data_IF_988923449376
#
_entry.id   IF_988923449376
#
_cell.length_a   1.000
_cell.length_b   1.000
_cell.length_c   1.000
_cell.angle_alpha   90.00
_cell.angle_beta   90.00
_cell.angle_gamma   90.00
#
_symmetry.space_group_name_H-M   'P 1'
#
loop_
_entity.id
_entity.type
_entity.pdbx_description
1 polymer ?
#
# COMPACT_ATOMS: atom_id res chain seq x y z
N UNK A 1 -33.33 4.07 71.57
CA UNK A 1 -32.46 3.47 71.79
C UNK A 1 -32.88 2.06 70.66
N UNK A 2 -32.28 1.97 69.37
CA UNK A 2 -32.30 0.79 68.58
C UNK A 2 -32.73 1.62 66.94
N UNK A 3 -31.37 1.85 66.48
CA UNK A 3 -31.26 2.29 64.93
C UNK A 3 -29.79 2.96 64.34
N UNK A 4 -28.72 1.45 64.71
CA UNK A 4 -26.76 2.10 64.83
C UNK A 4 -26.50 1.32 63.96
N UNK A 5 -27.04 -0.07 64.47
CA UNK A 5 -25.93 -1.44 63.83
C UNK A 5 -26.38 -2.24 62.90
N UNK A 6 -27.68 -1.18 61.21
CA UNK A 6 -27.90 -1.99 60.03
C UNK A 6 -27.36 -0.86 58.27
N UNK A 7 -26.04 -0.17 59.06
CA UNK A 7 -25.75 0.94 58.07
C UNK A 7 -24.41 0.30 57.44
N UNK A 8 -23.56 -0.40 57.85
CA UNK A 8 -22.19 -1.13 57.78
C UNK A 8 -21.90 -2.01 56.43
N UNK A 9 -23.05 -3.02 56.78
CA UNK A 9 -23.35 -4.03 56.16
C UNK A 9 -23.55 -4.22 54.39
N UNK A 10 -23.65 -2.88 54.21
CA UNK A 10 -24.50 -3.41 52.55
C UNK A 10 -23.15 -1.95 51.25
N UNK A 11 -22.64 -1.76 52.38
CA UNK A 11 -21.22 -0.50 51.53
C UNK A 11 -20.46 -1.27 51.04
N UNK A 12 -20.08 -2.84 51.13
CA UNK A 12 -19.24 -3.08 50.53
C UNK A 12 -19.92 -4.57 49.67
N UNK A 13 -20.55 -4.76 49.36
CA UNK A 13 -21.16 -5.41 48.49
C UNK A 13 -21.42 -4.93 46.82
N UNK A 14 -21.27 -4.10 46.72
CA UNK A 14 -21.33 -3.40 45.18
C UNK A 14 -19.67 -2.83 44.34
N UNK A 15 -18.78 -3.04 44.79
CA UNK A 15 -17.79 -2.48 44.31
C UNK A 15 -16.66 -3.54 43.31
N UNK A 16 -17.37 -4.71 42.85
CA UNK A 16 -17.46 -5.98 42.03
C UNK A 16 -17.79 -5.80 41.08
N UNK A 17 -18.75 -4.79 40.20
CA UNK A 17 -19.92 -4.68 39.19
C UNK A 17 -19.35 -3.99 38.56
N UNK A 18 -18.29 -2.64 38.68
CA UNK A 18 -17.80 -1.70 37.70
C UNK A 18 -16.32 -1.89 37.45
N UNK A 19 -15.86 -2.60 37.51
CA UNK A 19 -14.57 -2.81 36.68
C UNK A 19 -14.38 -3.61 35.74
N UNK A 20 -15.12 -3.98 34.65
CA UNK A 20 -14.29 -4.66 33.76
C UNK A 20 -14.98 -4.60 32.20
N UNK A 21 -15.32 -3.18 32.39
CA UNK A 21 -15.15 -2.66 31.15
C UNK A 21 -14.06 -2.02 30.87
N UNK A 22 -12.85 -2.86 30.55
CA UNK A 22 -11.88 -2.64 29.88
C UNK A 22 -12.19 -2.46 29.01
N UNK A 23 -11.69 -1.42 28.39
CA UNK A 23 -11.53 -0.99 26.82
C UNK A 23 -10.79 -2.05 25.56
N UNK A 24 -11.35 -2.94 25.29
CA UNK A 24 -10.80 -3.60 24.28
C UNK A 24 -10.64 -2.33 23.43
N UNK A 25 -9.90 -1.03 23.44
CA UNK A 25 -8.85 -0.71 22.63
C UNK A 25 -7.98 -1.64 21.73
N UNK A 26 -8.95 -1.91 20.50
CA UNK A 26 -7.92 -2.69 19.09
C UNK A 26 -6.51 -1.91 19.06
N UNK A 27 -5.64 -2.22 19.95
CA UNK A 27 -4.15 -1.73 19.70
C UNK A 27 -3.64 -2.52 18.28
N UNK A 28 -4.19 -2.12 17.43
CA UNK A 28 -3.69 -1.59 16.00
C UNK A 28 -2.29 -1.44 16.21
N UNK A 29 -1.14 -2.49 16.15
CA UNK A 29 0.08 -2.12 16.58
C UNK A 29 -0.05 -0.69 15.74
N UNK A 30 0.31 1.14 16.05
CA UNK A 30 1.04 1.97 15.44
C UNK A 30 2.22 1.84 14.51
N UNK A 31 1.73 2.01 13.42
CA UNK A 31 2.75 1.56 12.35
C UNK A 31 4.20 1.76 12.88
N UNK A 32 5.15 1.15 12.87
CA UNK A 32 7.07 1.54 13.49
C UNK A 32 6.82 2.77 13.35
N UNK A 33 7.05 3.40 14.49
CA UNK A 33 8.03 5.06 13.81
C UNK A 33 8.88 4.79 13.17
N UNK A 34 8.79 5.69 11.98
CA UNK A 34 9.07 5.38 10.91
C UNK A 34 8.66 5.05 9.22
N UNK A 35 7.71 4.28 9.78
CA UNK A 35 7.07 4.22 8.33
C UNK A 35 6.34 5.42 7.67
N UNK A 36 6.62 5.04 6.25
CA UNK A 36 6.04 5.92 5.91
C UNK A 36 4.90 5.17 5.05
N UNK A 37 3.76 5.41 5.54
CA UNK A 37 2.40 4.82 4.93
C UNK A 37 1.80 6.09 4.58
N UNK A 38 0.16 5.47 4.33
CA UNK A 38 -0.86 6.51 3.74
C UNK A 38 -1.44 7.48 5.07
N UNK A 39 -1.42 6.72 6.25
CA UNK A 39 -1.32 7.41 7.59
C UNK A 39 -0.37 8.69 8.00
N UNK A 40 0.59 8.40 7.34
CA UNK A 40 1.63 9.12 7.91
C UNK A 40 1.33 10.76 7.29
N UNK A 41 1.20 11.75 8.53
CA UNK A 41 1.18 13.11 8.08
C UNK A 41 2.33 13.97 7.02
N UNK A 42 2.90 13.83 6.84
CA UNK A 42 3.93 14.15 5.89
C UNK A 42 3.73 13.31 4.14
N UNK A 43 3.20 12.35 4.25
CA UNK A 43 3.06 11.50 3.26
C UNK A 43 1.50 12.28 2.54
N UNK A 44 0.39 12.14 3.28
CA UNK A 44 -0.62 12.64 3.47
C UNK A 44 -0.21 14.48 2.90
N UNK A 45 0.18 14.88 3.28
CA UNK A 45 1.12 16.30 2.57
C UNK A 45 1.42 16.23 1.03
N UNK A 46 2.26 15.36 0.93
CA UNK A 46 2.64 15.19 -0.37
C UNK A 46 1.54 14.60 -1.42
N UNK A 47 0.78 13.93 -0.95
CA UNK A 47 -0.34 13.54 -1.72
C UNK A 47 -1.20 14.23 -2.03
N UNK A 48 -1.65 15.45 -0.86
CA UNK A 48 -2.33 16.76 -1.28
C UNK A 48 -2.58 17.52 -1.99
N UNK A 49 -0.59 18.08 -2.48
CA UNK A 49 -0.10 18.94 -3.05
C UNK A 49 0.03 17.90 -4.56
N UNK A 50 0.68 16.71 -4.71
CA UNK A 50 0.46 15.87 -5.94
C UNK A 50 -1.17 15.73 -6.55
N UNK A 51 -2.27 15.42 -5.91
CA UNK A 51 -3.63 15.83 -6.35
C UNK A 51 -3.43 17.35 -6.99
N UNK A 52 -3.20 18.06 -6.10
CA UNK A 52 -3.37 19.49 -6.74
C UNK A 52 -2.85 19.73 -8.09
N UNK A 53 -1.67 19.43 -7.83
CA UNK A 53 -0.79 19.79 -8.75
C UNK A 53 -0.74 18.87 -10.67
N UNK A 54 -0.61 18.10 -9.97
CA UNK A 54 -0.48 17.23 -11.14
C UNK A 54 -0.83 17.34 -12.26
N UNK A 55 -2.62 17.88 -12.48
CA UNK A 55 -3.54 17.84 -13.59
C UNK A 55 -2.17 19.27 -14.49
N UNK A 56 -1.83 20.62 -13.77
CA UNK A 56 -1.57 21.62 -14.41
C UNK A 56 0.20 21.67 -15.16
N UNK A 57 0.98 20.19 -14.05
CA UNK A 57 2.37 19.98 -14.74
C UNK A 57 2.40 19.13 -15.72
N UNK A 58 1.01 18.25 -15.22
CA UNK A 58 1.14 17.05 -16.86
C UNK A 58 1.15 17.88 -18.51
N UNK A 59 0.56 19.17 -18.21
CA UNK A 59 0.14 20.08 -19.29
C UNK A 59 1.14 19.69 -20.31
N UNK A 60 2.77 20.32 -19.58
CA UNK A 60 3.98 20.52 -20.31
C UNK A 60 4.62 19.36 -20.64
N UNK A 61 5.03 19.01 -21.81
CA UNK A 61 5.05 17.52 -22.81
C UNK A 61 6.58 17.10 -22.16
N UNK A 62 6.97 18.07 -21.51
CA UNK A 62 8.70 17.32 -20.74
C UNK A 62 8.46 16.67 -19.58
N UNK A 63 7.25 16.72 -18.32
CA UNK A 63 6.40 16.13 -17.41
C UNK A 63 6.01 14.69 -18.38
N UNK A 64 7.12 14.01 -17.78
CA UNK A 64 6.32 12.42 -17.64
C UNK A 64 5.47 11.87 -16.82
N UNK A 65 5.83 12.64 -15.59
CA UNK A 65 4.58 11.75 -14.40
C UNK A 65 5.17 13.16 -13.17
N UNK A 66 4.18 12.39 -12.16
CA UNK A 66 4.58 13.15 -10.49
C UNK A 66 4.39 12.00 -9.39
N UNK A 67 4.92 11.70 -8.48
CA UNK A 67 5.13 10.78 -7.64
C UNK A 67 5.22 11.20 -5.89
N UNK A 68 4.47 10.35 -4.79
CA UNK A 68 5.06 10.76 -3.76
C UNK A 68 6.50 9.96 -3.79
N UNK A 69 7.60 10.50 -3.50
CA UNK A 69 8.49 10.11 -3.32
C UNK A 69 9.60 10.35 -1.77
N UNK A 70 10.84 9.89 -1.48
CA UNK A 70 11.32 10.26 -0.68
C UNK A 70 12.95 10.25 -0.82
N UNK A 71 13.33 11.72 -0.36
CA UNK A 71 14.93 12.43 -0.64
C UNK A 71 15.71 11.08 0.05
N UNK A 72 17.11 11.93 -0.15
CA UNK A 72 18.19 11.13 0.27
C UNK A 72 18.05 10.84 1.80
N UNK A 73 17.18 12.30 2.69
CA UNK A 73 17.25 12.03 3.79
C UNK A 73 16.22 11.36 4.55
N UNK A 74 15.30 10.75 3.22
CA UNK A 74 13.89 9.90 4.18
C UNK A 74 12.59 10.47 4.27
N UNK A 75 13.25 12.12 3.70
CA UNK A 75 11.87 12.74 3.99
C UNK A 75 10.80 13.08 3.07
N UNK A 76 9.65 12.73 3.06
CA UNK A 76 8.82 12.81 2.17
C UNK A 76 8.44 13.97 1.11
N UNK A 77 9.08 13.77 -0.21
CA UNK A 77 8.41 14.71 -1.48
C UNK A 77 8.40 14.72 -2.72
N UNK A 78 7.64 15.99 -2.93
CA UNK A 78 6.69 15.35 -4.77
C UNK A 78 8.20 15.61 -5.36
N UNK A 79 8.04 13.73 -5.67
CA UNK A 79 9.02 13.81 -7.27
C UNK A 79 8.23 13.62 -8.80
N UNK A 80 8.93 14.86 -9.28
CA UNK A 80 8.39 14.66 -10.84
C UNK A 80 9.46 14.66 -11.96
N UNK A 81 8.82 13.44 -12.97
CA UNK A 81 9.53 12.86 -13.74
C UNK A 81 9.54 14.08 -14.56
N UNK A 82 11.09 14.30 -15.33
CA UNK A 82 11.13 15.10 -16.57
C UNK A 82 11.98 14.12 -17.66
N UNK A 83 11.50 14.30 -18.93
CA UNK A 83 11.79 13.61 -19.98
C UNK A 83 13.41 14.44 -20.15
N UNK A 84 14.61 13.56 -20.38
CA UNK A 84 15.49 13.96 -20.62
C UNK A 84 16.16 14.19 -21.82
N UNK A 85 15.36 13.75 -22.59
CA UNK A 85 16.10 13.81 -23.75
C UNK A 85 15.16 15.17 -24.80
N UNK A 86 14.31 15.92 -23.93
CA UNK A 86 13.39 17.16 -24.44
C UNK A 86 14.30 18.13 -24.56
N UNK A 87 13.98 18.99 -25.56
CA UNK A 87 14.84 20.11 -26.08
C UNK A 87 14.91 20.73 -24.57
N UNK A 88 13.88 21.59 -24.22
CA UNK A 88 13.58 22.04 -23.05
C UNK A 88 14.01 21.59 -21.53
N UNK A 89 14.27 20.49 -21.50
CA UNK A 89 13.84 20.12 -20.09
C UNK A 89 15.01 20.79 -19.20
N UNK A 90 16.16 21.87 -19.65
CA UNK A 90 16.81 22.45 -19.16
C UNK A 90 16.29 23.77 -18.45
N UNK A 91 14.96 24.07 -19.26
CA UNK A 91 14.50 25.32 -18.87
C UNK A 91 13.16 25.19 -18.28
N UNK A 92 12.69 23.55 -18.02
CA UNK A 92 11.98 23.57 -17.20
C UNK A 92 11.98 22.84 -15.68
N UNK A 93 13.26 22.51 -15.97
CA UNK A 93 14.05 22.05 -14.21
C UNK A 93 14.19 23.56 -13.61
N UNK A 94 14.31 24.41 -14.60
CA UNK A 94 15.07 25.68 -13.48
C UNK A 94 13.58 26.52 -13.45
N UNK A 95 12.58 26.69 -14.30
CA UNK A 95 11.57 26.89 -13.85
C UNK A 95 10.11 26.21 -12.90
N UNK A 96 10.59 25.08 -12.55
CA UNK A 96 10.07 24.36 -11.41
C UNK A 96 9.67 24.93 -10.18
N UNK A 97 9.17 24.67 -9.50
CA UNK A 97 8.99 25.54 -7.98
C UNK A 97 9.89 24.59 -6.97
N UNK A 98 10.93 24.55 -6.29
CA UNK A 98 11.36 23.73 -5.31
C UNK A 98 10.44 23.19 -3.88
N UNK A 99 9.27 23.71 -4.29
CA UNK A 99 8.26 23.33 -2.99
C UNK A 99 7.16 23.67 -3.32
N UNK A 100 6.29 22.92 -3.24
CA UNK A 100 4.87 23.24 -3.50
C UNK A 100 3.68 23.45 -2.08
N UNK A 101 3.06 24.35 -1.23
CA UNK A 101 2.93 24.60 -0.55
C UNK A 101 3.49 23.60 1.12
N UNK A 102 5.40 24.19 0.59
CA UNK A 102 5.51 23.90 2.08
C UNK A 102 7.01 22.06 1.73
N UNK A 103 6.15 21.41 0.57
CA UNK A 103 6.45 20.00 0.33
C UNK A 103 7.38 20.31 -0.33
N UNK A 104 8.85 19.98 -0.59
CA UNK A 104 10.31 19.65 -1.53
C UNK A 104 9.37 18.97 -2.59
N UNK A 105 10.28 19.61 -3.76
CA UNK A 105 10.01 18.81 -5.26
C UNK A 105 11.51 18.32 -5.12
N UNK A 106 11.64 17.20 -5.73
CA UNK A 106 12.78 16.42 -6.11
C UNK A 106 12.37 16.60 -7.61
N UNK A 107 13.18 16.30 -8.92
CA UNK A 107 13.12 16.46 -10.11
C UNK A 107 13.79 15.00 -10.32
N UNK A 108 13.55 14.12 -10.91
CA UNK A 108 14.22 13.10 -11.46
C UNK A 108 14.20 12.90 -13.27
N UNK A 109 15.35 13.33 -13.75
CA UNK A 109 15.25 13.02 -15.00
C UNK A 109 15.35 11.67 -15.14
N UNK A 110 14.30 11.09 -16.42
CA UNK A 110 14.18 9.89 -17.05
C UNK A 110 13.81 9.53 -18.75
N UNK A 111 14.41 8.46 -18.94
CA UNK A 111 13.85 8.27 -21.01
C UNK A 111 11.98 8.09 -20.90
N UNK A 112 11.15 8.59 -21.58
CA UNK A 112 9.55 8.48 -21.76
C UNK A 112 9.22 6.85 -21.07
N UNK A 113 8.28 7.34 -20.42
CA UNK A 113 7.70 5.67 -20.04
C UNK A 113 6.64 5.52 -21.39
N UNK A 114 6.81 4.08 -21.59
CA UNK A 114 6.29 2.96 -22.97
C UNK A 114 6.10 2.18 -22.50
N UNK A 115 4.36 1.85 -22.83
CA UNK A 115 4.32 0.22 -22.82
C UNK A 115 5.16 -0.29 -23.46
N UNK A 116 5.43 -1.77 -23.15
CA UNK A 116 6.28 -2.30 -23.78
C UNK A 116 5.43 -2.95 -25.44
N UNK A 117 6.01 -2.87 -26.65
CA UNK A 117 4.96 -2.93 -27.86
C UNK A 117 4.96 -4.65 -27.97
N UNK A 118 3.76 -4.89 -27.08
CA UNK A 118 3.16 -6.51 -26.94
C UNK A 118 1.67 -6.34 -27.61
N UNK A 119 1.09 -7.08 -27.81
CA UNK A 119 -0.12 -7.08 -28.78
C UNK A 119 -1.11 -7.12 -27.46
N UNK A 120 -1.65 -7.01 -26.37
CA UNK A 120 -2.02 -6.80 -25.13
C UNK A 120 -3.60 -7.33 -25.32
N UNK A 121 -3.81 -7.67 -26.21
CA UNK A 121 -5.35 -8.36 -26.70
C UNK A 121 -5.13 -9.28 -27.77
N UNK A 122 -3.60 -10.11 -27.52
CA UNK A 122 -3.27 -11.03 -28.82
C UNK A 122 -3.62 -12.33 -27.78
N UNK A 123 -4.55 -13.27 -28.18
CA UNK A 123 -4.83 -14.46 -27.29
C UNK A 123 -3.60 -14.75 -27.04
N UNK A 124 -2.56 -15.29 -25.86
CA UNK A 124 -1.40 -16.37 -25.80
C UNK A 124 -2.03 -17.61 -25.44
N UNK A 125 -1.06 -18.64 -26.03
CA UNK A 125 -1.78 -19.79 -25.92
C UNK A 125 -0.56 -20.88 -24.93
N UNK A 126 -1.46 -21.07 -23.80
CA UNK A 126 -1.00 -21.68 -22.35
C UNK A 126 0.59 -22.66 -22.76
N UNK A 127 1.28 -23.06 -21.91
CA UNK A 127 1.02 -22.17 -20.32
C UNK A 127 1.83 -20.86 -20.71
N UNK A 128 0.28 -19.63 -20.24
CA UNK A 128 1.14 -18.28 -20.21
C UNK A 128 2.13 -18.14 -18.36
N UNK A 129 3.25 -17.58 -18.67
CA UNK A 129 4.28 -17.14 -18.28
C UNK A 129 3.53 -15.89 -16.82
N UNK A 130 2.61 -15.31 -16.83
CA UNK A 130 1.95 -14.20 -15.98
C UNK A 130 0.72 -13.42 -16.69
N UNK A 131 0.10 -13.20 -15.97
CA UNK A 131 -1.07 -12.29 -16.68
C UNK A 131 -2.30 -13.75 -15.95
N UNK A 132 -1.88 -14.90 -15.52
CA UNK A 132 -2.98 -16.01 -15.20
C UNK A 132 -3.25 -16.11 -13.49
N UNK A 133 -4.12 -16.71 -13.92
CA UNK A 133 -4.31 -17.29 -12.12
C UNK A 133 -3.58 -17.23 -11.16
N UNK A 134 -3.70 -17.23 -9.79
CA UNK A 134 -2.44 -17.27 -8.93
C UNK A 134 -2.54 -16.86 -7.97
N UNK A 135 -1.82 -17.12 -6.50
CA UNK A 135 -2.03 -16.87 -5.12
C UNK A 135 -1.71 -17.02 -4.74
N UNK A 136 -2.02 -16.97 -3.14
CA UNK A 136 -1.26 -17.58 -1.89
C UNK A 136 -2.04 -19.22 -1.66
N UNK A 137 -1.42 -20.15 -1.95
CA UNK A 137 -1.34 -21.07 -2.19
C UNK A 137 -2.37 -22.15 -0.85
N UNK A 138 -2.16 -21.44 -0.08
CA UNK A 138 -3.80 -21.90 1.14
C UNK A 138 -5.25 -20.83 0.91
N UNK A 139 -5.22 -20.60 -0.11
CA UNK A 139 -7.04 -19.15 0.06
C UNK A 139 -7.67 -19.99 -0.48
N UNK A 140 -8.16 -20.65 0.71
CA UNK A 140 -8.83 -21.60 0.60
C UNK A 140 -10.03 -21.05 1.66
N UNK A 141 -10.99 -21.04 1.68
CA UNK A 141 -12.22 -20.10 2.12
C UNK A 141 -14.01 -20.63 2.10
N UNK A 142 -14.47 -21.67 2.80
CA UNK A 142 -15.98 -22.01 3.11
C UNK A 142 -16.23 -23.62 2.07
N UNK A 143 -14.38 -23.92 1.40
CA UNK A 143 -14.95 -24.70 0.73
C UNK A 143 -14.47 -24.34 -0.91
N UNK A 144 -14.44 -22.72 -1.24
CA UNK A 144 -14.17 -22.27 -2.21
C UNK A 144 -12.55 -22.25 -2.32
N UNK A 145 -12.46 -22.48 -3.48
CA UNK A 145 -10.85 -21.97 -3.99
C UNK A 145 -10.98 -20.49 -4.27
N UNK A 146 -10.14 -19.70 -4.14
CA UNK A 146 -9.80 -17.84 -4.13
C UNK A 146 -8.53 -18.18 -4.95
N UNK A 147 -8.71 -16.68 -5.73
CA UNK A 147 -7.18 -17.12 -6.74
C UNK A 147 -7.13 -15.61 -7.48
N UNK A 148 -6.01 -15.01 -7.12
CA UNK A 148 -6.09 -13.40 -8.37
C UNK A 148 -5.28 -13.84 -9.34
N UNK A 149 -4.65 -12.50 -9.63
CA UNK A 149 -3.77 -12.61 -11.06
C UNK A 149 -2.43 -12.25 -10.31
N UNK A 150 -1.65 -13.00 -11.46
CA UNK A 150 -0.22 -12.11 -11.26
C UNK A 150 -0.25 -11.24 -12.15
N UNK A 151 -0.11 -10.17 -11.66
CA UNK A 151 -0.17 -8.85 -12.31
C UNK A 151 1.13 -8.38 -13.26
N UNK A 152 1.80 -8.46 -12.95
CA UNK A 152 2.99 -8.12 -13.80
C UNK A 152 4.04 -8.36 -13.27
N UNK A 153 5.03 -8.61 -14.54
CA UNK A 153 6.91 -8.95 -14.08
C UNK A 153 7.54 -7.56 -14.09
N UNK A 154 8.48 -7.51 -12.95
CA UNK A 154 9.30 -6.24 -12.54
C UNK A 154 10.28 -6.93 -12.79
N UNK A 155 11.54 -6.55 -13.43
CA UNK A 155 13.13 -6.69 -13.29
C UNK A 155 13.77 -5.49 -12.72
N UNK A 156 14.21 -5.91 -12.07
CA UNK A 156 14.89 -5.07 -11.26
C UNK A 156 16.44 -5.45 -11.07
N UNK A 157 17.78 -5.24 -11.95
CA UNK A 157 19.01 -6.01 -12.53
C UNK A 157 18.27 -7.10 -12.84
N UNK A 158 18.85 -8.25 -12.75
CA UNK A 158 18.84 -9.69 -12.66
C UNK A 158 18.06 -10.13 -12.14
N UNK A 159 17.40 -9.59 -11.53
CA UNK A 159 16.19 -10.61 -10.09
C UNK A 159 14.57 -9.95 -11.19
N UNK A 160 13.72 -10.75 -11.12
CA UNK A 160 12.30 -10.87 -11.59
C UNK A 160 11.55 -10.95 -10.70
N UNK A 161 10.47 -9.51 -10.31
CA UNK A 161 9.76 -10.02 -9.32
C UNK A 161 8.20 -9.92 -10.17
N UNK A 162 7.42 -10.32 -9.45
CA UNK A 162 5.72 -9.62 -9.42
C UNK A 162 5.19 -9.40 -8.92
N UNK A 163 4.81 -8.01 -9.74
CA UNK A 163 3.92 -6.99 -8.41
C UNK A 163 2.69 -7.62 -8.90
N UNK A 164 1.64 -7.94 -7.74
CA UNK A 164 0.37 -7.95 -7.83
C UNK A 164 -0.19 -7.18 -6.53
N UNK A 165 -1.68 -7.28 -6.34
CA UNK A 165 -1.91 -6.57 -5.26
C UNK A 165 -2.05 -7.67 -3.63
N UNK A 166 -1.72 -7.14 -2.46
CA UNK A 166 -1.30 -7.91 -1.39
C UNK A 166 -2.35 -8.98 -1.17
N UNK A 167 -3.06 -9.13 -1.37
CA UNK A 167 -4.67 -9.79 -1.05
C UNK A 167 -4.29 -10.90 -1.79
N UNK A 168 -3.89 -10.91 -3.22
CA UNK A 168 -3.30 -12.21 -4.09
C UNK A 168 -2.15 -12.73 -3.53
N UNK A 169 -0.88 -12.31 -2.82
CA UNK A 169 0.31 -13.09 -2.03
C UNK A 169 -0.12 -13.18 -0.84
N UNK A 170 -0.71 -12.60 0.27
CA UNK A 170 -0.79 -12.75 1.23
C UNK A 170 -2.41 -12.58 1.67
N UNK A 171 -3.21 -13.07 1.24
CA UNK A 171 -4.50 -13.53 1.36
C UNK A 171 -5.33 -12.79 2.54
N UNK A 172 -5.60 -12.78 3.71
CA UNK A 172 -6.04 -12.30 4.68
C UNK A 172 -5.20 -12.32 5.98
N UNK A 173 -4.94 -10.57 5.92
CA UNK A 173 -4.26 -10.50 7.56
C UNK A 173 -4.80 -10.58 8.85
N UNK A 174 -5.99 -11.70 8.72
CA UNK A 174 -6.67 -12.19 9.94
C UNK A 174 -6.90 -13.40 9.44
N UNK A 175 -7.00 -14.10 10.66
CA UNK A 175 -7.73 -15.73 10.62
C UNK A 175 -8.75 -15.66 9.38
N UNK A 176 -8.64 -16.54 8.05
CA UNK A 176 -9.19 -16.36 7.14
C UNK A 176 -10.17 -17.87 7.32
N UNK A 177 -11.14 -18.30 6.64
CA UNK A 177 -11.97 -19.26 6.78
C UNK A 177 -11.52 -20.91 6.43
N UNK A 178 -10.30 -20.92 6.59
CA UNK A 178 -9.17 -21.71 6.78
C UNK A 178 -8.59 -21.88 7.94
N UNK A 179 -8.90 -21.10 8.85
CA UNK A 179 -8.25 -21.13 10.47
C UNK A 179 -6.68 -20.61 10.17
N UNK A 180 -6.04 -19.94 9.21
CA UNK A 180 -4.92 -19.57 8.62
C UNK A 180 -5.09 -18.26 8.72
N UNK A 181 -3.59 -17.86 9.15
CA UNK A 181 -3.03 -16.02 8.59
C UNK A 181 -2.05 -16.39 7.54
N UNK A 182 -1.66 -15.29 6.34
CA UNK A 182 -1.07 -15.17 5.90
C UNK A 182 0.59 -14.83 6.07
N UNK A 183 1.16 -15.52 5.77
CA UNK A 183 2.52 -15.01 6.03
C UNK A 183 3.68 -14.37 5.22
N UNK A 184 4.51 -13.63 5.21
CA UNK A 184 5.56 -13.25 4.51
C UNK A 184 6.01 -14.12 4.28
N UNK A 185 6.19 -14.56 3.13
CA UNK A 185 7.08 -16.08 2.15
C UNK A 185 6.74 -17.20 2.61
N UNK A 186 5.39 -17.52 2.40
CA UNK A 186 4.25 -18.68 2.10
C UNK A 186 4.48 -18.29 0.74
N UNK A 187 4.19 -19.69 0.28
CA UNK A 187 4.23 -20.41 -1.21
C UNK A 187 2.80 -19.70 -1.91
N UNK A 188 3.60 -19.01 -3.42
CA UNK A 188 2.64 -18.85 -4.07
C UNK A 188 2.83 -19.35 -5.32
N UNK A 189 1.35 -19.96 -6.38
CA UNK A 189 1.21 -20.61 -6.37
C UNK A 189 0.31 -20.30 -8.34
N UNK A 190 1.13 -21.17 -9.05
CA UNK A 190 0.61 -20.98 -10.25
C UNK A 190 0.21 -22.11 -11.26
N UNK A 191 -0.69 -22.86 -11.76
CA UNK A 191 -1.84 -22.26 -11.64
C UNK A 191 -2.61 -21.63 -10.08
N UNK A 192 -3.77 -21.47 -10.10
CA UNK A 192 -4.33 -20.84 -9.00
C UNK A 192 -5.22 -22.19 -8.63
N UNK A 193 -6.07 -22.03 -7.28
CA UNK A 193 -6.76 -22.85 -6.72
C UNK A 193 -7.73 -23.05 -7.26
N UNK A 194 -8.57 -21.58 -8.30
CA UNK A 194 -9.37 -22.41 -9.07
C UNK A 194 -9.45 -22.89 -10.34
N UNK A 195 -7.95 -23.03 -11.09
CA UNK A 195 -8.02 -23.70 -12.08
C UNK A 195 -7.49 -25.05 -12.25
N UNK A 196 -7.98 -25.71 -11.04
CA UNK A 196 -7.42 -27.36 -10.74
C UNK A 196 -9.16 -27.87 -9.94
#
# INVERSE_FOLDING_TARGET
MRSINRFIGNLFKFSAAIICAILAASTFAAPPTGVLDDTHAAVRAVMAVQSEVTPDLMRQPEILGTAVGVDTAGTPVLTIYVDRDAPNARDVIRNLPREFRGVGVQVQLTDKFRAMSVSHTAKQTPPIQLGTSGGWAYDLANGFCCGGTLGALVKIGSTQYILSNYHVFESDIVSGGNNRTAQTGDPIIQPGLIDV
#
